data_IF_987876052613
#
_entry.id   IF_987876052613
#
_cell.length_a   1.000
_cell.length_b   1.000
_cell.length_c   1.000
_cell.angle_alpha   90.00
_cell.angle_beta   90.00
_cell.angle_gamma   90.00
#
_symmetry.space_group_name_H-M   'P 1'
#
loop_
_entity.id
_entity.type
_entity.pdbx_description
1 polymer ?
#
# COMPACT_ATOMS: atom_id res chain seq x y z
N UNK A 1 8.99 -12.49 -19.50
CA UNK A 1 9.34 -11.77 -18.38
C UNK A 1 8.46 -10.48 -18.23
N UNK A 2 8.97 -9.81 -19.96
CA UNK A 2 8.45 -8.08 -19.22
C UNK A 2 7.40 -7.75 -19.15
N UNK A 3 5.86 -8.54 -19.15
CA UNK A 3 4.25 -8.20 -18.89
C UNK A 3 4.32 -8.08 -16.66
N UNK A 4 5.04 -9.15 -15.82
CA UNK A 4 4.89 -9.17 -14.98
C UNK A 4 5.92 -8.21 -14.08
N UNK A 5 7.01 -7.61 -14.99
CA UNK A 5 7.68 -6.53 -14.49
C UNK A 5 6.67 -5.23 -14.11
N UNK A 6 6.31 -4.92 -15.49
CA UNK A 6 5.61 -3.85 -15.69
C UNK A 6 3.93 -3.48 -15.04
N UNK A 7 3.33 -5.26 -14.71
CA UNK A 7 1.98 -5.35 -14.14
C UNK A 7 1.93 -5.25 -13.00
N UNK A 8 2.91 -5.59 -12.42
CA UNK A 8 3.40 -6.37 -11.15
C UNK A 8 3.02 -5.10 -9.67
N UNK A 9 3.75 -4.20 -9.81
CA UNK A 9 3.56 -2.85 -9.20
C UNK A 9 2.60 -2.17 -9.53
N UNK A 10 1.81 -2.26 -10.13
CA UNK A 10 0.32 -2.06 -10.12
C UNK A 10 -1.03 -2.89 -10.01
N UNK A 11 -0.53 -4.39 -10.31
CA UNK A 11 -1.37 -4.94 -9.23
C UNK A 11 -1.02 -4.69 -7.47
N UNK A 12 0.00 -4.16 -7.16
CA UNK A 12 -0.18 -4.15 -5.51
C UNK A 12 -1.01 -3.35 -5.38
N UNK A 13 -0.16 -1.93 -6.40
CA UNK A 13 -0.82 -0.56 -6.36
C UNK A 13 -2.65 -0.56 -6.04
N UNK A 14 -2.90 -1.52 -6.93
CA UNK A 14 -4.53 -2.08 -6.58
C UNK A 14 -5.13 -1.99 -5.66
N UNK A 15 -4.24 -3.45 -5.22
CA UNK A 15 -4.51 -3.47 -3.60
C UNK A 15 -4.07 -2.77 -2.25
N UNK A 16 -3.06 -1.91 -2.77
CA UNK A 16 -3.22 -0.85 -1.47
C UNK A 16 -4.42 0.40 -2.05
N UNK A 17 -5.07 0.42 -3.37
CA UNK A 17 -6.47 0.94 -3.63
C UNK A 17 -7.38 1.03 -2.93
N UNK A 18 -7.78 -0.79 -2.61
CA UNK A 18 -8.72 -1.16 -2.35
C UNK A 18 -8.50 -1.35 -0.22
N UNK A 19 -7.41 -1.48 -0.31
CA UNK A 19 -7.01 -1.67 0.82
C UNK A 19 -7.80 0.17 1.51
N UNK A 20 -7.45 1.24 1.11
CA UNK A 20 -7.30 2.50 1.15
C UNK A 20 -8.93 2.32 1.46
N UNK A 21 -9.68 1.87 0.65
CA UNK A 21 -11.36 1.90 0.37
C UNK A 21 -11.94 1.09 1.80
N UNK A 22 -11.79 0.08 2.06
CA UNK A 22 -11.72 -0.80 3.07
C UNK A 22 -11.54 0.02 4.62
N UNK A 23 -10.33 0.87 4.63
CA UNK A 23 -10.37 1.44 5.51
C UNK A 23 -11.22 2.41 5.50
N UNK A 24 -11.18 3.52 4.86
CA UNK A 24 -12.49 4.36 4.74
C UNK A 24 -13.79 4.20 5.81
N UNK A 25 -13.65 2.96 4.56
CA UNK A 25 -15.43 2.36 4.92
C UNK A 25 -15.76 2.02 6.63
N UNK A 26 -14.35 1.52 7.12
CA UNK A 26 -14.71 1.36 9.01
C UNK A 26 -14.52 2.46 9.58
N UNK A 27 -13.98 3.94 9.29
CA UNK A 27 -13.75 4.80 9.85
C UNK A 27 -14.99 5.54 9.44
N UNK A 28 -15.94 5.47 8.68
CA UNK A 28 -16.87 6.21 8.00
C UNK A 28 -18.17 5.56 8.85
N UNK A 29 -18.36 4.16 8.72
CA UNK A 29 -19.17 3.51 9.91
C UNK A 29 -19.17 3.94 11.06
N UNK A 30 -17.57 4.20 11.66
CA UNK A 30 -17.04 4.12 13.42
C UNK A 30 -17.56 5.82 13.76
N UNK A 31 -17.47 6.48 12.47
CA UNK A 31 -17.40 8.07 12.84
C UNK A 31 -19.55 8.56 12.43
N UNK A 32 -20.18 7.21 11.69
CA UNK A 32 -21.80 7.56 11.40
C UNK A 32 -21.67 8.57 10.57
N UNK A 33 -20.80 8.63 9.40
CA UNK A 33 -20.46 9.53 8.49
C UNK A 33 -21.20 9.21 6.71
N UNK A 34 -22.32 9.42 6.71
CA UNK A 34 -23.29 8.96 5.30
C UNK A 34 -22.80 10.04 3.99
N UNK A 35 -22.48 10.97 4.60
CA UNK A 35 -21.87 12.38 3.43
C UNK A 35 -20.61 11.90 2.98
N UNK A 36 -20.68 12.81 1.82
CA UNK A 36 -19.21 12.50 0.72
C UNK A 36 -18.71 11.62 0.64
N UNK A 37 -19.62 10.43 0.03
CA UNK A 37 -18.97 9.34 -0.26
C UNK A 37 -18.19 8.86 -1.37
N UNK A 38 -18.28 9.91 -2.47
CA UNK A 38 -16.51 10.24 -3.13
C UNK A 38 -15.65 10.99 -2.59
N UNK A 39 -15.85 11.92 -2.05
CA UNK A 39 -14.77 13.24 -1.84
C UNK A 39 -14.15 12.46 -0.80
N UNK A 40 -14.17 11.43 0.04
CA UNK A 40 -13.63 10.66 0.89
C UNK A 40 -13.19 9.48 0.01
N UNK A 41 -13.46 8.41 -0.65
CA UNK A 41 -13.55 7.46 -1.54
C UNK A 41 -12.50 7.66 -2.20
N UNK A 42 -12.31 9.01 -3.49
CA UNK A 42 -11.69 8.82 -4.10
C UNK A 42 -9.81 9.30 -4.11
N UNK A 43 -9.67 10.00 -2.96
CA UNK A 43 -8.33 9.69 -2.45
C UNK A 43 -7.57 9.18 -1.83
N UNK A 44 -8.50 8.12 -0.98
CA UNK A 44 -8.52 7.02 -0.54
C UNK A 44 -8.27 5.55 -1.11
N UNK A 45 -8.74 5.54 -2.41
CA UNK A 45 -8.19 4.18 -3.23
C UNK A 45 -7.16 5.06 -4.27
N UNK A 46 -6.88 6.85 -4.76
CA UNK A 46 -6.03 6.92 -5.65
C UNK A 46 -4.49 7.18 -5.01
N UNK A 47 -4.94 7.93 -3.75
CA UNK A 47 -3.12 8.19 -2.89
C UNK A 47 -2.64 6.52 -2.36
N UNK A 48 -3.01 5.88 -2.08
CA UNK A 48 -2.83 4.48 -1.82
C UNK A 48 -1.75 3.40 -3.23
N UNK A 49 -2.71 3.52 -4.21
CA UNK A 49 -2.07 3.36 -5.24
C UNK A 49 -1.08 3.88 -5.92
N UNK A 50 -1.19 4.94 -6.12
CA UNK A 50 -0.23 5.96 -6.76
C UNK A 50 1.56 5.91 -5.91
N UNK A 51 0.77 6.15 -4.66
CA UNK A 51 1.83 5.96 -3.78
C UNK A 51 2.99 4.73 -3.74
N UNK A 52 2.52 3.65 -3.27
CA UNK A 52 2.41 2.11 -3.45
C UNK A 52 2.85 1.40 -4.84
N UNK A 53 2.73 2.23 -6.13
CA UNK A 53 3.15 2.08 -7.19
C UNK A 53 4.49 2.68 -7.37
N UNK A 54 4.69 3.69 -6.96
CA UNK A 54 6.21 4.88 -7.30
C UNK A 54 6.82 4.01 -6.33
N UNK A 55 6.35 4.25 -5.17
CA UNK A 55 7.26 3.31 -4.08
C UNK A 55 8.23 1.88 -4.85
N UNK A 56 6.96 1.01 -4.97
CA UNK A 56 7.81 0.04 -5.41
C UNK A 56 8.63 -0.42 -6.57
N UNK A 57 8.03 0.99 -7.40
CA UNK A 57 9.27 0.84 -8.82
C UNK A 57 10.45 1.66 -8.07
N UNK A 58 10.95 2.83 -7.63
CA UNK A 58 11.52 3.12 -7.17
C UNK A 58 12.58 2.40 -6.01
N UNK A 59 12.03 1.61 -5.45
CA UNK A 59 12.97 0.78 -4.43
C UNK A 59 13.49 -0.40 -4.80
N UNK A 60 12.06 -1.35 -5.83
CA UNK A 60 12.30 -2.90 -6.15
C UNK A 60 12.82 -2.36 -7.53
N UNK A 61 11.73 -1.89 -8.70
CA UNK A 61 11.78 -2.45 -10.18
C UNK A 61 13.03 -1.72 -10.36
N UNK A 62 13.46 -0.71 -9.86
CA UNK A 62 14.29 0.48 -11.33
C UNK A 62 15.84 -0.21 -10.20
N UNK A 63 16.03 -0.19 -9.07
CA UNK A 63 17.53 -1.14 -8.49
C UNK A 63 18.22 -2.38 -9.28
N UNK A 64 16.63 -3.39 -9.13
CA UNK A 64 16.48 -4.44 -10.04
C UNK A 64 17.05 -4.76 -11.79
N UNK A 65 16.43 -4.13 -11.92
CA UNK A 65 16.62 -3.61 -13.66
C UNK A 65 18.49 -2.83 -13.65
N UNK A 66 18.55 -2.10 -12.88
CA UNK A 66 19.44 -1.39 -12.85
C UNK A 66 21.12 -2.42 -12.78
N UNK A 67 20.83 -3.43 -11.97
CA UNK A 67 21.64 -4.12 -11.30
C UNK A 67 22.21 -4.09 -10.04
N UNK A 68 21.84 -3.10 -9.39
CA UNK A 68 22.43 -2.27 -7.97
C UNK A 68 21.84 -3.43 -6.76
N UNK A 69 20.38 -4.45 -7.47
CA UNK A 69 19.71 -4.91 -5.93
C UNK A 69 19.94 -6.32 -6.76
N UNK A 70 21.02 -7.08 -6.14
CA UNK A 70 21.31 -8.37 -6.18
C UNK A 70 21.05 -9.66 -5.61
N UNK A 71 20.81 -8.78 -4.14
CA UNK A 71 20.48 -9.85 -3.02
C UNK A 71 18.99 -10.61 -2.86
N UNK A 72 18.87 -11.40 -2.73
CA UNK A 72 17.53 -11.85 -3.05
C UNK A 72 16.39 -11.58 -1.32
N UNK A 73 17.14 -11.91 -0.45
CA UNK A 73 16.95 -11.12 0.85
C UNK A 73 16.81 -9.50 1.18
N UNK A 74 17.32 -8.81 0.17
CA UNK A 74 17.26 -7.20 0.06
C UNK A 74 15.70 -7.16 -0.61
N UNK A 75 15.91 -7.75 -1.68
CA UNK A 75 14.53 -7.50 -2.61
C UNK A 75 12.94 -7.78 -1.92
N UNK A 76 13.07 -9.26 -1.28
CA UNK A 76 12.44 -9.72 -0.72
C UNK A 76 11.82 -8.54 0.25
N UNK A 77 12.72 -7.82 1.50
CA UNK A 77 12.50 -6.95 2.37
C UNK A 77 12.20 -5.73 2.02
N UNK A 78 12.51 -5.27 0.88
CA UNK A 78 12.07 -3.77 0.05
C UNK A 78 10.30 -4.30 -0.09
N UNK A 79 10.02 -5.48 -0.72
CA UNK A 79 8.94 -5.40 -1.13
C UNK A 79 8.39 -5.67 -0.09
N UNK A 80 8.35 -6.41 0.68
CA UNK A 80 7.51 -6.45 2.17
C UNK A 80 7.04 -5.41 2.56
N UNK A 81 8.08 -3.92 3.19
CA UNK A 81 8.19 -2.94 3.30
C UNK A 81 7.48 -1.95 2.52
N UNK A 82 7.10 -2.16 0.94
CA UNK A 82 6.45 -1.13 0.18
C UNK A 82 4.71 -2.04 0.62
N UNK A 83 4.81 -2.98 0.16
CA UNK A 83 3.61 -3.65 0.57
C UNK A 83 2.78 -3.14 2.00
N UNK A 84 3.47 -3.73 3.02
CA UNK A 84 3.24 -3.28 4.34
C UNK A 84 2.85 -1.90 4.45
N UNK A 85 4.21 -0.91 4.19
CA UNK A 85 3.86 0.53 4.47
C UNK A 85 3.14 1.31 3.46
N UNK A 86 3.23 0.95 2.39
CA UNK A 86 2.83 1.74 1.09
C UNK A 86 0.75 1.37 1.12
N UNK A 87 1.20 0.33 1.37
CA UNK A 87 0.02 -1.07 0.85
C UNK A 87 -1.31 -1.41 1.86
N UNK A 88 -0.93 -0.67 3.67
CA UNK A 88 -1.36 -1.57 4.73
C UNK A 88 -1.52 -0.01 5.81
N UNK A 89 -0.54 0.22 5.72
CA UNK A 89 -0.37 1.06 7.42
C UNK A 89 -0.73 2.70 6.31
N UNK A 90 -0.28 3.33 5.53
CA UNK A 90 -0.41 4.62 4.48
C UNK A 90 -1.85 4.68 4.39
N UNK A 91 -3.01 3.82 3.74
CA UNK A 91 -4.22 3.20 3.95
C UNK A 91 -4.93 4.27 5.52
N UNK A 92 -4.56 3.31 6.12
CA UNK A 92 -4.90 3.81 7.38
C UNK A 92 -4.52 4.91 8.00
N UNK A 93 -3.49 5.64 8.28
CA UNK A 93 -2.99 7.12 8.36
C UNK A 93 -3.42 7.88 7.83
N UNK A 94 -3.77 7.85 6.44
CA UNK A 94 -4.81 8.52 5.47
C UNK A 94 -5.93 8.50 5.58
N UNK A 95 -6.55 7.35 6.08
CA UNK A 95 -8.32 7.91 6.68
C UNK A 95 -8.37 8.42 7.78
N UNK A 96 -7.80 8.56 8.91
CA UNK A 96 -7.65 9.19 10.13
C UNK A 96 -8.38 10.73 9.60
N UNK A 97 -7.15 11.31 9.19
CA UNK A 97 -7.46 13.07 9.14
C UNK A 97 -8.64 12.91 7.86
N UNK A 98 -8.00 12.42 6.90
CA UNK A 98 -9.79 12.42 5.87
C UNK A 98 -10.92 12.38 6.26
N UNK A 99 -11.20 11.36 7.41
CA UNK A 99 -12.37 11.05 8.30
C UNK A 99 -13.15 11.91 9.30
N UNK A 100 -11.86 12.52 9.86
CA UNK A 100 -12.08 13.21 10.82
C UNK A 100 -11.99 14.52 10.61
N UNK A 101 -11.62 15.53 9.25
CA UNK A 101 -12.35 16.14 8.48
C UNK A 101 -13.54 16.13 7.80
N UNK A 102 -13.62 15.23 7.81
CA UNK A 102 -14.89 14.71 6.70
C UNK A 102 -16.01 15.04 8.46
N UNK A 103 -15.91 14.56 9.29
CA UNK A 103 -16.66 14.56 10.24
C UNK A 103 -16.90 16.48 10.79
N UNK A 104 -15.90 16.90 11.33
CA UNK A 104 -15.89 18.42 11.30
C UNK A 104 -16.73 18.73 10.45
N UNK A 105 -16.59 18.59 9.11
CA UNK A 105 -17.36 19.44 8.16
C UNK A 105 -18.89 19.17 7.58
N UNK A 106 -19.05 17.97 7.99
CA UNK A 106 -20.93 17.44 7.85
C UNK A 106 -21.65 17.03 9.18
N UNK A 107 -20.25 17.01 10.40
CA UNK A 107 -20.92 16.76 12.19
C UNK A 107 -21.00 17.53 13.30
N UNK A 108 -21.65 19.15 12.47
CA UNK A 108 -22.06 20.21 13.15
C UNK A 108 -23.78 19.09 13.75
N UNK A 109 -24.10 18.46 13.16
CA UNK A 109 -25.35 17.85 12.97
C UNK A 109 -25.99 16.61 13.87
N UNK A 110 -24.64 15.71 13.31
CA UNK A 110 -25.04 14.32 13.63
C UNK A 110 -24.73 13.05 15.03
N UNK A 111 -23.53 13.45 15.18
CA UNK A 111 -22.24 13.25 16.56
C UNK A 111 -22.01 13.72 17.66
N UNK A 112 -22.12 13.28 18.67
CA UNK A 112 -21.60 14.53 19.61
C UNK A 112 -20.13 14.08 19.98
N UNK A 113 -19.74 15.22 19.33
CA UNK A 113 -17.69 14.41 19.35
C UNK A 113 -17.43 14.94 21.14
N UNK A 114 -16.70 13.98 21.70
CA UNK A 114 -15.93 13.53 22.76
C UNK A 114 -15.88 15.35 23.71
N UNK A 115 -16.30 15.12 24.84
CA UNK A 115 -15.80 16.39 25.53
C UNK A 115 -14.24 16.78 25.32
N UNK A 116 -13.97 18.05 25.59
CA UNK A 116 -12.79 18.18 25.14
C UNK A 116 -11.32 17.46 25.86
N UNK A 117 -11.64 17.10 27.04
CA UNK A 117 -10.73 16.32 27.68
C UNK A 117 -10.30 14.97 27.33
N UNK A 118 -11.75 14.34 26.36
CA UNK A 118 -11.34 12.92 26.21
C UNK A 118 -11.54 12.51 24.58
N UNK A 119 -10.76 13.74 23.53
CA UNK A 119 -10.83 13.69 22.25
C UNK A 119 -9.56 12.67 21.75
N UNK A 120 -8.18 13.04 22.46
CA UNK A 120 -7.33 11.99 22.01
C UNK A 120 -7.47 10.41 22.60
N UNK A 121 -8.31 10.16 23.30
CA UNK A 121 -8.62 9.33 23.93
C UNK A 121 -9.46 8.06 23.15
N UNK A 122 -10.59 8.83 22.64
CA UNK A 122 -11.43 8.34 21.39
C UNK A 122 -10.56 8.09 19.92
N UNK A 123 -9.92 8.75 19.76
CA UNK A 123 -9.17 8.61 18.60
C UNK A 123 -8.08 7.46 18.79
N UNK A 124 -7.44 7.22 19.43
CA UNK A 124 -6.43 6.45 19.78
C UNK A 124 -7.43 4.71 19.89
N UNK A 125 -8.31 5.20 20.82
CA UNK A 125 -9.72 3.59 20.82
C UNK A 125 -10.12 3.30 19.54
N UNK A 126 -10.33 4.44 18.64
CA UNK A 126 -10.95 4.22 17.28
C UNK A 126 -10.24 3.77 16.15
N UNK A 127 -8.77 4.21 16.28
CA UNK A 127 -7.53 3.61 15.57
C UNK A 127 -7.55 1.99 15.88
N UNK A 128 -7.14 2.07 17.05
CA UNK A 128 -6.41 0.21 17.83
C UNK A 128 -7.43 -0.55 17.76
N UNK A 129 -9.30 -0.36 17.08
CA UNK A 129 -10.03 -1.16 16.79
C UNK A 129 -10.19 -1.07 15.23
N UNK A 130 -9.84 0.07 14.20
CA UNK A 130 -9.50 -0.07 13.07
C UNK A 130 -8.39 -1.07 12.84
N UNK A 131 -7.05 -0.27 12.73
CA UNK A 131 -6.21 -1.57 12.83
C UNK A 131 -6.04 -3.01 13.26
N UNK A 132 -7.01 -3.54 14.26
CA UNK A 132 -7.55 -4.64 14.36
C UNK A 132 -8.00 -5.36 13.49
N UNK A 133 -8.95 -4.76 12.63
CA UNK A 133 -10.01 -5.10 11.86
C UNK A 133 -9.16 -5.15 10.50
N UNK A 134 -8.17 -4.08 10.36
CA UNK A 134 -7.54 -4.38 8.99
C UNK A 134 -6.17 -5.32 9.51
N UNK A 135 -6.00 -5.89 10.25
CA UNK A 135 -4.71 -6.79 10.28
C UNK A 135 -4.63 -7.67 8.89
N UNK A 136 -6.00 -8.56 8.74
CA UNK A 136 -5.77 -9.39 8.07
C UNK A 136 -5.40 -8.71 6.13
N UNK A 137 -5.73 -7.32 6.27
CA UNK A 137 -5.40 -6.58 4.92
C UNK A 137 -3.95 -6.53 5.15
N UNK A 138 -3.33 -6.34 6.35
CA UNK A 138 -1.72 -5.92 6.37
C UNK A 138 -1.08 -6.98 5.91
N UNK A 139 -1.52 -8.34 6.26
CA UNK A 139 -0.74 -9.49 6.18
C UNK A 139 -0.91 -9.90 4.72
N UNK A 140 -2.20 -9.53 4.04
CA UNK A 140 -2.09 -10.08 2.76
C UNK A 140 -1.25 -8.96 2.10
N UNK A 141 -1.09 -7.65 2.15
CA UNK A 141 -0.62 -6.87 1.76
C UNK A 141 1.14 -7.21 1.93
N UNK A 142 1.52 -7.83 2.93
CA UNK A 142 3.01 -8.22 3.34
C UNK A 142 3.41 -9.48 2.38
N UNK A 143 2.11 -10.30 2.35
CA UNK A 143 2.49 -11.62 1.53
C UNK A 143 2.58 -11.42 -0.09
N UNK A 144 1.73 -10.43 -0.39
CA UNK A 144 1.50 -9.83 -1.61
C UNK A 144 3.29 -9.16 -1.99
N UNK A 145 3.38 -8.31 -1.41
CA UNK A 145 4.95 -7.81 -1.60
C UNK A 145 6.09 -8.32 -1.72
N UNK A 146 5.73 -9.47 -0.81
CA UNK A 146 6.84 -10.15 -1.04
C UNK A 146 6.91 -11.16 -2.09
N UNK A 147 6.50 -12.19 -1.80
CA UNK A 147 5.73 -12.61 -3.60
C UNK A 147 5.97 -12.31 -5.00
N UNK A 148 5.59 -10.96 -5.35
CA UNK A 148 6.04 -10.48 -6.34
C UNK A 148 7.05 -9.53 -6.35
N UNK A 149 8.21 -9.40 -5.14
CA UNK A 149 9.40 -8.67 -5.43
C UNK A 149 10.15 -10.10 -5.41
N UNK A 150 9.92 -11.32 -4.79
CA UNK A 150 10.75 -12.32 -5.44
C UNK A 150 10.68 -12.88 -6.75
N UNK A 151 9.40 -12.62 -7.33
CA UNK A 151 9.09 -13.01 -8.93
C UNK A 151 10.10 -11.94 -9.41
N UNK A 152 10.07 -11.52 -9.33
CA UNK A 152 10.42 -9.97 -9.92
C UNK A 152 12.47 -10.04 -9.93
N UNK A 153 13.22 -11.09 -8.53
CA UNK A 153 14.00 -11.13 -8.43
C UNK A 153 14.06 -12.41 -9.30
N UNK A 154 13.45 -13.56 -9.90
CA UNK A 154 13.53 -14.67 -10.44
C UNK A 154 13.83 -14.54 -11.89
N UNK A 155 13.13 -13.61 -12.73
CA UNK A 155 13.02 -13.20 -13.34
C UNK A 155 13.97 -11.95 -14.22
N UNK A 156 14.59 -11.32 -13.26
CA UNK A 156 15.74 -10.66 -13.26
C UNK A 156 17.30 -11.39 -13.83
N UNK A 157 17.13 -12.49 -12.44
CA UNK A 157 18.61 -13.57 -13.03
C UNK A 157 18.02 -14.35 -14.00
N UNK A 158 16.81 -14.76 -14.56
CA UNK A 158 16.76 -15.37 -15.96
C UNK A 158 17.47 -14.65 -16.66
N UNK A 159 17.02 -13.36 -17.07
CA UNK A 159 17.54 -12.49 -17.88
C UNK A 159 19.22 -11.91 -17.53
N UNK A 160 19.55 -11.91 -16.81
CA UNK A 160 20.90 -11.78 -16.61
C UNK A 160 21.49 -13.31 -17.28
N UNK A 161 20.83 -14.42 -16.63
CA UNK A 161 21.63 -15.84 -17.32
C UNK A 161 21.76 -15.55 -18.94
N UNK A 162 20.91 -15.46 -19.61
CA UNK A 162 20.29 -15.23 -20.94
C UNK A 162 21.61 -14.28 -21.74
N UNK A 163 21.82 -12.89 -21.21
CA UNK A 163 22.23 -11.99 -21.50
C UNK A 163 23.72 -12.62 -21.45
N UNK A 164 24.57 -13.52 -20.45
CA UNK A 164 25.50 -13.68 -20.29
C UNK A 164 26.26 -15.21 -21.43
N UNK A 165 25.08 -15.97 -21.42
CA UNK A 165 24.88 -17.12 -22.34
C UNK A 165 25.15 -16.63 -23.93
N UNK A 166 24.40 -15.69 -24.40
CA UNK A 166 24.18 -14.88 -25.74
C UNK A 166 25.66 -13.78 -25.80
N UNK A 167 26.58 -13.66 -24.88
CA UNK A 167 28.23 -12.61 -24.99
C UNK A 167 29.25 -13.97 -25.49
N UNK A 168 28.51 -15.44 -24.69
CA UNK A 168 29.50 -16.16 -24.84
C UNK A 168 29.32 -16.92 -26.00
N UNK A 169 28.45 -17.02 -27.04
CA UNK A 169 28.23 -17.74 -28.14
C UNK A 169 28.90 -16.64 -29.29
N UNK A 170 28.64 -15.16 -28.97
CA UNK A 170 29.47 -14.13 -29.79
C UNK A 170 30.97 -14.17 -29.90
N UNK A 171 31.35 -14.61 -28.61
CA UNK A 171 33.02 -15.13 -28.45
C UNK A 171 33.65 -16.03 -29.59
N UNK A 172 32.71 -16.73 -29.99
CA UNK A 172 33.68 -18.24 -30.78
C UNK A 172 33.31 -17.51 -32.06
#
# INVERSE_FOLDING_TARGET
>A
GSKLFLYGPVYLGGNAGLAGLIANSFFRRALNVSQGRFTSSLPMAVLPFLTTVALYNATVSKPLLSGDLNCPTCALIRGSLVGVGGGGLYPILLALPVNAALATRYDINVTPMPEKGNLLRFWTNLSKSIVRKMFPVLILQTVFGTYLSNKHYEIYLKTVKLSESDKEEYQD
#
